data_IF_710378558717
#
_entry.id   IF_710378558717
#
_cell.length_a   1.000
_cell.length_b   1.000
_cell.length_c   1.000
_cell.angle_alpha   90.00
_cell.angle_beta   90.00
_cell.angle_gamma   90.00
#
_symmetry.space_group_name_H-M   'P 1'
#
loop_
_entity.id
_entity.type
_entity.pdbx_description
1 polymer ?
#
# COMPACT_ATOMS: atom_id res chain seq x y z
N UNK A 1 14.58 -41.17 12.16
CA UNK A 1 13.32 -39.76 12.72
C UNK A 1 14.19 -39.32 13.18
N UNK A 2 14.27 -38.00 12.47
CA UNK A 2 14.31 -36.56 12.92
C UNK A 2 13.38 -35.66 12.51
N UNK A 3 12.25 -35.77 12.97
CA UNK A 3 11.60 -34.35 12.57
C UNK A 3 11.92 -32.77 13.17
N UNK A 4 12.78 -32.32 12.14
CA UNK A 4 12.72 -31.32 12.45
C UNK A 4 12.07 -29.81 12.57
N UNK A 5 11.95 -29.73 13.74
CA UNK A 5 10.25 -29.24 13.92
C UNK A 5 10.47 -27.47 14.08
N UNK A 6 10.92 -27.12 12.41
CA UNK A 6 10.93 -26.18 12.00
C UNK A 6 9.69 -25.62 11.26
N UNK A 7 9.34 -24.43 11.86
CA UNK A 7 7.77 -23.72 11.55
C UNK A 7 8.50 -23.45 10.27
N UNK A 8 6.94 -23.41 9.51
CA UNK A 8 7.13 -22.35 7.82
C UNK A 8 7.24 -21.29 8.08
N UNK A 9 7.37 -20.36 9.17
CA UNK A 9 7.56 -19.10 9.54
C UNK A 9 8.80 -18.91 9.45
N UNK A 10 9.67 -19.74 10.52
CA UNK A 10 11.28 -19.72 10.37
C UNK A 10 12.36 -19.85 8.89
N UNK A 11 11.42 -20.82 8.28
CA UNK A 11 12.42 -21.31 6.90
C UNK A 11 11.72 -20.05 5.95
N UNK A 12 10.60 -19.31 6.27
CA UNK A 12 10.28 -18.53 4.56
C UNK A 12 10.58 -16.79 5.52
N UNK A 13 10.66 -16.76 6.53
CA UNK A 13 10.65 -15.45 7.07
C UNK A 13 12.02 -15.05 7.68
N UNK A 14 12.26 -15.85 8.16
CA UNK A 14 13.87 -15.94 9.09
C UNK A 14 14.96 -16.49 8.61
N UNK A 15 14.77 -16.41 7.01
CA UNK A 15 15.73 -17.18 6.20
C UNK A 15 16.47 -18.91 6.79
N UNK A 16 15.78 -19.20 7.93
CA UNK A 16 16.34 -20.36 8.73
C UNK A 16 17.28 -20.06 9.39
N UNK A 17 17.61 -18.67 10.32
CA UNK A 17 18.24 -18.58 11.18
C UNK A 17 17.56 -18.01 12.46
N UNK A 18 18.54 -18.09 13.43
CA UNK A 18 17.66 -17.48 14.77
C UNK A 18 17.03 -16.24 14.49
N UNK A 19 16.30 -15.73 15.27
CA UNK A 19 15.79 -14.34 14.91
C UNK A 19 16.62 -13.32 15.62
N UNK A 20 17.76 -13.50 16.47
CA UNK A 20 18.80 -13.25 17.34
C UNK A 20 19.71 -12.44 15.73
N UNK A 21 20.34 -13.85 15.39
CA UNK A 21 21.00 -13.93 14.36
C UNK A 21 20.91 -13.41 13.01
N UNK A 22 19.52 -13.04 12.64
CA UNK A 22 18.89 -12.58 11.67
C UNK A 22 18.80 -10.93 11.70
N UNK A 23 18.62 -10.98 13.47
CA UNK A 23 18.56 -8.89 13.39
C UNK A 23 20.07 -8.53 12.72
N UNK A 24 21.01 -9.31 13.85
CA UNK A 24 22.35 -8.96 13.71
C UNK A 24 23.15 -8.76 12.59
N UNK A 25 22.64 -9.63 11.36
CA UNK A 25 22.75 -10.09 10.37
C UNK A 25 22.44 -8.86 8.95
N UNK A 26 21.30 -8.36 9.57
CA UNK A 26 20.17 -7.38 8.83
C UNK A 26 20.79 -6.10 9.52
N UNK A 27 21.94 -6.02 10.38
CA UNK A 27 22.61 -4.32 10.43
C UNK A 27 23.85 -4.44 9.86
N UNK A 28 23.32 -4.12 7.83
CA UNK A 28 23.91 -3.83 7.21
C UNK A 28 24.07 -2.00 7.10
N UNK A 29 25.28 -1.31 6.47
CA UNK A 29 24.53 -0.24 6.14
C UNK A 29 23.42 0.82 5.32
N UNK A 30 22.71 0.03 4.52
CA UNK A 30 22.06 -0.05 3.68
C UNK A 30 20.61 -0.67 4.20
N UNK A 31 20.54 -1.57 4.72
CA UNK A 31 19.46 -2.17 5.76
C UNK A 31 19.26 -1.13 6.67
N UNK A 32 20.29 -0.86 7.37
CA UNK A 32 20.03 0.67 9.02
C UNK A 32 19.51 1.72 7.70
N UNK A 33 19.88 2.13 7.10
CA UNK A 33 19.39 3.56 5.80
C UNK A 33 17.81 3.34 5.99
N UNK A 34 17.56 1.69 5.36
CA UNK A 34 15.88 1.42 4.81
C UNK A 34 15.13 1.83 6.32
N UNK A 35 15.75 1.33 7.49
CA UNK A 35 15.02 0.93 8.88
C UNK A 35 14.74 2.34 9.47
N UNK A 36 16.01 3.73 9.17
CA UNK A 36 15.58 4.89 9.75
C UNK A 36 14.69 5.20 8.84
N UNK A 37 14.11 5.63 7.65
CA UNK A 37 13.39 6.02 6.60
C UNK A 37 11.80 5.40 7.02
N UNK A 38 12.05 3.79 7.36
CA UNK A 38 10.42 3.36 7.34
C UNK A 38 9.91 3.74 9.07
N UNK A 39 11.14 3.70 9.71
CA UNK A 39 10.85 3.98 11.01
C UNK A 39 10.18 5.33 11.15
N UNK A 40 11.00 6.23 10.47
CA UNK A 40 10.58 8.10 10.52
C UNK A 40 9.29 7.95 9.79
N UNK A 41 9.13 7.19 8.37
CA UNK A 41 8.04 6.99 7.57
C UNK A 41 6.76 6.83 8.69
N UNK A 42 6.79 5.64 9.61
CA UNK A 42 5.63 5.00 10.15
C UNK A 42 5.71 6.07 11.74
N UNK A 43 6.56 7.13 11.82
CA UNK A 43 6.41 7.92 13.42
C UNK A 43 5.55 8.66 12.65
N UNK A 44 5.71 9.26 11.42
CA UNK A 44 4.76 10.48 10.96
C UNK A 44 3.72 9.76 10.31
N UNK A 45 3.20 8.59 10.31
CA UNK A 45 2.13 8.18 10.40
C UNK A 45 0.99 7.86 11.16
N UNK A 46 1.71 7.61 12.29
CA UNK A 46 1.09 7.53 13.29
C UNK A 46 1.07 9.17 14.51
N UNK A 47 1.75 10.00 14.10
CA UNK A 47 1.34 11.35 14.45
C UNK A 47 0.37 11.70 13.69
N UNK A 48 0.64 11.71 12.80
CA UNK A 48 -1.11 11.97 11.50
C UNK A 48 -2.38 11.61 11.97
N UNK A 49 -2.46 10.63 12.57
CA UNK A 49 -3.33 9.50 13.35
C UNK A 49 -4.12 10.04 14.33
N UNK A 50 -3.45 10.91 15.21
CA UNK A 50 -3.52 11.41 16.66
C UNK A 50 -3.48 13.01 16.57
N UNK A 51 -2.50 13.79 15.83
CA UNK A 51 -2.34 15.37 15.98
C UNK A 51 -3.45 15.75 14.54
N UNK A 52 -3.96 15.09 14.10
CA UNK A 52 -4.54 15.25 12.87
C UNK A 52 -3.40 16.04 11.33
N UNK A 53 -4.14 16.39 10.51
CA UNK A 53 -3.55 16.59 8.80
C UNK A 53 -3.13 17.69 8.96
N UNK A 54 -3.22 19.01 9.77
CA UNK A 54 -3.30 20.33 10.06
C UNK A 54 -1.50 20.38 10.46
N UNK A 55 -0.73 19.72 11.11
CA UNK A 55 0.56 19.94 12.07
C UNK A 55 1.28 19.12 10.91
N UNK A 56 1.31 17.61 10.12
CA UNK A 56 1.82 17.21 9.48
C UNK A 56 1.95 17.27 7.93
N UNK A 57 0.94 17.83 7.55
CA UNK A 57 0.80 17.95 5.89
C UNK A 57 1.07 19.00 5.28
N UNK A 58 0.86 20.30 6.35
CA UNK A 58 1.12 21.80 6.10
C UNK A 58 0.12 22.14 5.32
N UNK A 59 -0.86 21.42 5.35
CA UNK A 59 -2.50 22.07 4.59
C UNK A 59 -3.18 23.04 4.92
N UNK A 60 -3.87 24.03 3.87
CA UNK A 60 -4.37 25.27 3.70
C UNK A 60 -6.08 24.52 3.18
N UNK A 61 -7.10 25.48 4.00
CA UNK A 61 -8.24 25.39 3.15
C UNK A 61 -7.93 25.69 1.65
N UNK A 62 -7.42 26.36 0.98
CA UNK A 62 -7.11 26.58 -0.07
C UNK A 62 -6.43 24.81 -1.06
N UNK A 63 -5.86 24.68 0.14
CA UNK A 63 -5.01 23.57 -1.03
C UNK A 63 -5.04 22.10 -0.09
N UNK A 64 -6.53 21.82 0.13
CA UNK A 64 -6.66 20.89 1.40
C UNK A 64 -6.47 19.56 0.59
N UNK A 65 -5.67 19.18 -0.59
CA UNK A 65 -5.16 17.68 -0.88
C UNK A 65 -3.94 18.08 -0.92
N UNK A 66 -2.73 19.46 -1.45
CA UNK A 66 -1.35 19.32 -0.96
C UNK A 66 -0.97 18.60 -2.41
N UNK A 67 0.48 18.17 -1.96
CA UNK A 67 1.47 17.10 -2.61
C UNK A 67 0.89 15.49 -1.88
N UNK A 68 0.45 15.29 -0.83
CA UNK A 68 0.13 13.70 -0.49
C UNK A 68 -1.17 13.02 -1.24
N UNK A 69 -2.20 13.59 -1.66
CA UNK A 69 -3.27 13.45 -2.31
C UNK A 69 -2.83 13.07 -4.03
N UNK A 70 -2.09 13.96 -4.03
CA UNK A 70 -1.92 14.36 -5.76
C UNK A 70 -0.71 13.53 -6.03
N UNK A 71 0.35 13.24 -5.04
CA UNK A 71 1.87 12.02 -5.21
C UNK A 71 1.11 10.72 -5.39
N UNK A 72 0.01 10.07 -3.88
CA UNK A 72 -0.43 9.23 -3.78
C UNK A 72 -1.58 8.44 -5.22
N UNK A 73 -2.29 9.59 -5.68
CA UNK A 73 -3.30 8.87 -6.78
C UNK A 73 -2.11 8.63 -7.66
N UNK A 74 -1.31 9.42 -7.94
CA UNK A 74 -0.18 9.25 -9.21
C UNK A 74 0.63 7.98 -8.97
N UNK A 75 1.02 7.56 -8.13
CA UNK A 75 1.99 6.51 -7.88
C UNK A 75 0.77 5.62 -7.77
N UNK A 76 0.42 5.66 -6.97
CA UNK A 76 -0.92 4.51 -6.59
C UNK A 76 -1.79 3.48 -7.88
N UNK A 77 -2.02 4.58 -8.48
CA UNK A 77 -2.87 4.19 -9.89
C UNK A 77 -1.89 3.93 -10.91
N UNK A 78 -0.90 4.54 -11.21
CA UNK A 78 0.58 4.03 -11.63
C UNK A 78 0.67 2.38 -11.58
N UNK A 79 0.71 1.91 -10.35
CA UNK A 79 1.37 1.06 -9.95
C UNK A 79 0.17 0.13 -10.06
N UNK A 80 -1.02 0.42 -9.93
CA UNK A 80 -2.40 -0.92 -10.42
C UNK A 80 -2.77 -0.82 -11.25
N UNK A 81 -2.52 -0.05 -12.20
CA UNK A 81 -2.71 -0.21 -13.73
C UNK A 81 -2.62 -1.05 -14.54
N UNK A 82 -1.18 -1.97 -14.45
CA UNK A 82 -0.14 -2.68 -15.25
C UNK A 82 -1.02 -4.11 -15.06
N UNK A 83 -1.90 -4.27 -14.30
CA UNK A 83 -2.49 -5.84 -14.26
C UNK A 83 -3.76 -6.13 -14.76
N UNK A 84 -4.52 -4.98 -14.70
CA UNK A 84 -5.82 -5.05 -15.93
C UNK A 84 -5.34 -4.69 -16.96
N UNK A 85 -5.13 -4.37 -17.95
CA UNK A 85 -3.92 -3.63 -18.84
C UNK A 85 -3.24 -5.06 -19.80
N UNK A 86 -2.12 -5.23 -18.71
CA UNK A 86 -1.51 -6.80 -19.20
C UNK A 86 -2.53 -8.19 -18.87
N UNK A 87 -3.26 -8.09 -18.46
CA UNK A 87 -4.32 -9.35 -18.02
C UNK A 87 -5.15 -9.07 -19.37
N UNK A 88 -5.66 -8.04 -19.73
CA UNK A 88 -6.87 -8.00 -20.66
C UNK A 88 -6.09 -7.80 -22.14
N UNK A 89 -4.53 -7.59 -22.14
CA UNK A 89 -4.08 -7.72 -23.33
C UNK A 89 -3.98 -8.95 -23.73
N UNK A 90 -3.50 -9.61 -22.71
CA UNK A 90 -2.96 -11.50 -22.70
C UNK A 90 -4.16 -12.39 -23.45
N UNK A 91 -5.14 -12.28 -22.14
CA UNK A 91 -5.88 -13.02 -21.86
C UNK A 91 -7.44 -12.24 -23.37
N UNK A 92 -7.72 -11.58 -23.23
CA UNK A 92 -8.67 -10.71 -24.22
C UNK A 92 -8.28 -10.74 -25.51
N UNK A 93 -6.94 -10.15 -26.13
CA UNK A 93 -6.41 -10.26 -27.01
C UNK A 93 -5.68 -10.86 -27.62
N UNK A 94 -4.87 -11.83 -26.80
CA UNK A 94 -4.60 -12.94 -27.17
C UNK A 94 -2.86 -12.76 -27.35
N UNK A 95 -2.52 -11.39 -26.90
CA UNK A 95 -0.95 -11.41 -26.75
C UNK A 95 0.12 -12.44 -26.25
N UNK A 96 0.26 -13.91 -26.54
CA UNK A 96 0.97 -14.37 -25.71
C UNK A 96 2.29 -14.47 -25.89
N UNK A 97 2.92 -13.58 -26.37
CA UNK A 97 4.48 -12.85 -26.11
C UNK A 97 4.38 -11.93 -24.51
N UNK A 98 3.40 -11.80 -23.97
CA UNK A 98 3.70 -11.24 -22.90
C UNK A 98 3.13 -12.38 -21.76
N UNK A 99 2.60 -13.52 -21.89
CA UNK A 99 2.46 -14.21 -20.89
C UNK A 99 3.07 -14.08 -19.62
N UNK A 100 4.71 -14.22 -19.70
CA UNK A 100 5.89 -14.07 -18.61
C UNK A 100 5.44 -12.87 -17.66
N UNK A 101 5.18 -11.85 -18.46
CA UNK A 101 4.73 -10.30 -17.69
C UNK A 101 3.80 -10.40 -16.53
N UNK A 102 2.80 -11.29 -17.15
CA UNK A 102 1.33 -11.28 -16.67
C UNK A 102 1.39 -11.38 -14.85
N UNK A 103 1.95 -12.27 -14.65
CA UNK A 103 2.43 -12.44 -13.16
C UNK A 103 2.53 -11.50 -12.49
N UNK A 104 3.94 -10.95 -13.08
CA UNK A 104 4.37 -10.18 -12.09
C UNK A 104 3.69 -8.53 -11.97
N UNK A 105 3.16 -8.23 -13.27
CA UNK A 105 2.82 -7.13 -13.03
C UNK A 105 1.36 -7.35 -12.63
N UNK A 106 0.27 -8.42 -12.55
CA UNK A 106 -1.11 -8.63 -11.73
C UNK A 106 -0.14 -8.31 -10.10
N UNK A 107 0.50 -9.16 -9.89
CA UNK A 107 1.43 -8.84 -8.34
C UNK A 107 1.46 -7.35 -7.89
N UNK A 108 2.07 -6.77 -8.97
CA UNK A 108 2.34 -4.99 -8.77
C UNK A 108 1.17 -4.71 -8.75
N UNK A 109 -0.22 -5.10 -9.43
CA UNK A 109 -1.34 -3.74 -9.17
C UNK A 109 -2.01 -4.51 -7.78
N UNK A 110 -1.99 -5.81 -7.28
CA UNK A 110 -2.39 -5.93 -6.28
C UNK A 110 -1.84 -5.20 -5.23
N UNK A 111 -0.15 -5.38 -5.07
CA UNK A 111 0.10 -4.47 -4.15
C UNK A 111 0.25 -2.97 -4.21
N UNK A 112 0.46 -2.27 -5.46
CA UNK A 112 -0.20 -1.10 -5.88
C UNK A 112 -1.66 -0.65 -4.81
N UNK A 113 -2.74 -1.08 -5.16
CA UNK A 113 -4.35 -1.71 -4.62
C UNK A 113 -4.03 -1.40 -3.04
N UNK A 114 -3.00 -2.28 -2.64
CA UNK A 114 -3.25 -2.04 -0.96
C UNK A 114 -2.59 -0.75 -0.60
N UNK A 115 -1.69 -0.41 -1.14
CA UNK A 115 -0.93 1.28 -1.11
C UNK A 115 -1.40 1.87 -1.04
N UNK A 116 -2.42 2.36 -2.03
CA UNK A 116 -3.16 3.63 -2.21
C UNK A 116 -4.22 3.35 -1.34
N UNK A 117 -4.80 1.93 -0.95
CA UNK A 117 -6.11 2.04 0.21
C UNK A 117 -5.46 2.67 1.12
N UNK A 118 -4.43 1.95 1.92
CA UNK A 118 -4.26 2.10 3.21
C UNK A 118 -3.70 3.78 3.18
N UNK A 119 -3.03 4.40 1.96
CA UNK A 119 -2.34 5.87 2.01
C UNK A 119 -3.91 6.90 2.15
N UNK A 120 -4.79 6.43 1.36
CA UNK A 120 -6.01 7.09 1.33
C UNK A 120 -6.71 6.96 3.11
N UNK A 121 -6.71 5.81 3.71
CA UNK A 121 -6.85 5.49 5.15
C UNK A 121 -6.60 6.73 5.86
N UNK A 122 -4.74 6.83 5.53
CA UNK A 122 -4.13 7.88 6.12
C UNK A 122 -4.75 9.62 6.02
N UNK A 123 -4.93 9.94 4.71
CA UNK A 123 -4.96 11.18 3.80
C UNK A 123 -6.45 11.47 4.19
N UNK A 124 -7.22 10.64 4.68
CA UNK A 124 -8.80 11.28 5.37
C UNK A 124 -8.92 11.48 6.18
N UNK A 125 -8.05 11.75 7.30
CA UNK A 125 -7.67 12.34 8.90
C UNK A 125 -8.82 11.79 9.71
N UNK A 126 -9.89 11.41 9.64
CA UNK A 126 -10.73 10.54 9.74
C UNK A 126 -11.20 9.27 9.40
N UNK A 127 -10.36 8.16 9.36
CA UNK A 127 -10.36 6.46 9.20
C UNK A 127 -11.47 6.01 9.54
N UNK A 128 -12.12 6.23 10.33
CA UNK A 128 -13.05 5.64 10.86
C UNK A 128 -14.61 6.08 10.59
N UNK A 129 -14.27 6.88 9.81
CA UNK A 129 -16.08 7.15 9.37
C UNK A 129 -16.42 6.73 7.66
N UNK A 130 -15.15 6.17 7.80
CA UNK A 130 -15.20 5.33 6.14
C UNK A 130 -16.09 4.14 5.86
N UNK A 131 -16.47 3.47 7.25
CA UNK A 131 -17.72 2.88 6.97
C UNK A 131 -19.27 3.22 6.83
N UNK A 132 -19.13 4.38 6.81
CA UNK A 132 -20.01 4.88 6.80
C UNK A 132 -20.53 5.47 5.40
N UNK A 133 -19.59 5.98 4.80
CA UNK A 133 -19.31 6.10 3.28
C UNK A 133 -20.13 4.96 2.37
N UNK A 134 -19.85 3.41 3.12
CA UNK A 134 -19.69 1.98 1.84
C UNK A 134 -21.07 1.64 2.22
N UNK A 135 -21.77 2.07 3.38
CA UNK A 135 -23.17 1.08 3.99
C UNK A 135 -24.08 2.11 4.10
N UNK A 136 -23.60 3.60 5.09
CA UNK A 136 -25.25 4.05 5.34
C UNK A 136 -25.84 5.17 5.01
N UNK A 137 -24.91 5.98 4.80
CA UNK A 137 -24.82 7.31 3.83
C UNK A 137 -23.94 6.97 2.17
N UNK A 138 -25.19 6.52 1.31
CA UNK A 138 -24.92 6.66 -0.02
C UNK A 138 -24.54 8.08 -1.04
N UNK A 139 -23.69 8.55 -0.81
CA UNK A 139 -23.44 10.04 -1.45
C UNK A 139 -23.06 10.18 -3.27
N UNK A 140 -24.29 9.51 -3.70
CA UNK A 140 -23.75 9.15 -5.11
C UNK A 140 -23.81 10.50 -5.89
N UNK A 141 -23.83 11.86 -5.48
CA UNK A 141 -23.75 13.21 -6.01
C UNK A 141 -22.55 13.68 -5.85
N UNK A 142 -21.63 12.92 -4.94
CA UNK A 142 -20.09 13.14 -4.65
C UNK A 142 -19.31 12.17 -5.68
N UNK A 143 -18.12 12.91 -6.22
CA UNK A 143 -16.91 12.86 -6.50
C UNK A 143 -16.05 12.05 -5.62
N UNK A 144 -16.07 11.96 -4.71
CA UNK A 144 -15.02 11.10 -3.86
C UNK A 144 -15.52 10.02 -2.93
N UNK A 145 -17.55 10.28 -3.02
CA UNK A 145 -17.87 9.18 -2.90
C UNK A 145 -17.92 7.80 -4.06
N UNK A 146 -17.34 8.25 -5.57
CA UNK A 146 -17.22 7.25 -6.47
C UNK A 146 -16.10 6.91 -6.89
N UNK A 147 -15.12 8.10 -5.86
CA UNK A 147 -13.57 7.52 -5.82
C UNK A 147 -13.44 5.87 -4.83
N UNK A 148 -14.06 6.42 -3.36
CA UNK A 148 -13.99 4.98 -2.43
C UNK A 148 -14.57 4.07 -3.09
N UNK A 149 -15.69 4.28 -3.75
CA UNK A 149 -16.61 2.91 -4.42
C UNK A 149 -15.93 2.17 -5.17
N UNK A 150 -14.76 2.55 -6.21
CA UNK A 150 -14.27 2.21 -7.25
C UNK A 150 -13.05 1.25 -6.39
N UNK A 151 -12.45 1.95 -5.24
CA UNK A 151 -11.45 1.37 -4.39
C UNK A 151 -12.29 0.27 -3.30
N UNK A 152 -13.67 -0.05 -3.38
CA UNK A 152 -13.58 -1.09 -2.64
C UNK A 152 -14.66 -3.00 -3.60
N UNK A 153 -14.71 -1.84 -4.98
CA UNK A 153 -14.96 -2.95 -6.74
C UNK A 153 -13.54 -3.55 -6.61
#
# INVERSE_FOLDING_TARGET
MAQNTNSWFREKILLGMTPRDYIINNFNFPNLIAAVFVGAGVGVMIYRLFFGLGPSTNLSDNYAWGLWIGFDILVGIALAAPGLTLGTAVHLFGMKQYHHFVRPAILSSLLGYIFAVFALMFDLGRYYRVPYLLGYSWGFSSVLFLIGWHFFL
#
